data_IF_179874500952
#
_entry.id   IF_179874500952
#
_cell.length_a   1.000
_cell.length_b   1.000
_cell.length_c   1.000
_cell.angle_alpha   90.00
_cell.angle_beta   90.00
_cell.angle_gamma   90.00
#
_symmetry.space_group_name_H-M   'P 1'
#
loop_
_entity.id
_entity.type
_entity.pdbx_description
1 polymer ?
#
# COMPACT_ATOMS: atom_id res chain seq x y z
N UNK A 1 20.13 1.79 -7.21
CA UNK A 1 18.67 1.55 -7.74
C UNK A 1 17.78 1.64 -6.82
N UNK A 2 16.53 1.94 -6.59
CA UNK A 2 15.69 1.67 -5.58
C UNK A 2 14.32 1.17 -6.50
N UNK A 3 13.63 0.74 -5.68
CA UNK A 3 11.90 0.15 -5.99
C UNK A 3 11.09 0.76 -5.51
N UNK A 4 9.52 1.09 -6.02
CA UNK A 4 8.84 1.09 -4.64
C UNK A 4 7.73 -0.46 -4.80
N UNK A 5 7.50 -0.49 -3.85
CA UNK A 5 6.58 -1.51 -3.25
C UNK A 5 5.42 -1.19 -2.76
N UNK A 6 4.39 -2.04 -2.67
CA UNK A 6 3.13 -1.90 -1.86
C UNK A 6 2.90 -2.86 -1.35
N UNK A 7 2.30 -2.95 0.10
CA UNK A 7 2.14 -3.34 1.18
C UNK A 7 0.66 -3.75 1.75
N UNK A 8 0.02 -4.34 2.13
CA UNK A 8 -0.66 -4.05 3.43
C UNK A 8 -1.40 -5.99 3.45
N UNK A 9 -1.57 -5.52 4.92
CA UNK A 9 -2.13 -7.19 5.98
C UNK A 9 -3.10 -6.71 6.68
N UNK A 10 -4.50 -7.42 6.28
CA UNK A 10 -5.85 -7.61 7.35
C UNK A 10 -5.33 -7.76 8.89
N UNK A 11 -4.16 -8.66 9.16
CA UNK A 11 -3.60 -9.05 10.32
C UNK A 11 -2.88 -8.12 11.29
N UNK A 12 -2.40 -7.02 10.50
CA UNK A 12 -1.68 -5.58 10.95
C UNK A 12 -2.42 -5.08 11.57
N UNK A 13 -2.48 -4.75 12.82
CA UNK A 13 -3.02 -3.17 13.95
C UNK A 13 -3.13 -1.98 13.08
N UNK A 14 -2.10 -1.31 12.79
CA UNK A 14 -1.46 -0.37 12.11
C UNK A 14 -0.21 -0.51 10.95
N UNK A 15 0.36 0.97 10.12
CA UNK A 15 0.85 0.64 9.35
C UNK A 15 2.53 0.60 10.10
N UNK A 16 2.78 0.85 11.18
CA UNK A 16 3.98 0.35 11.65
C UNK A 16 4.10 -1.24 12.16
N UNK A 17 3.08 -1.83 12.33
CA UNK A 17 3.26 -3.35 12.33
C UNK A 17 3.45 -4.21 10.71
N UNK A 18 2.97 -3.55 9.81
CA UNK A 18 3.21 -3.65 8.64
C UNK A 18 4.56 -3.52 8.05
N UNK A 19 4.94 -2.15 8.36
CA UNK A 19 6.59 -1.63 7.95
C UNK A 19 7.31 -2.43 8.85
N UNK A 20 6.95 -2.96 10.00
CA UNK A 20 8.07 -3.73 10.81
C UNK A 20 8.77 -5.07 10.17
N UNK A 21 7.03 -6.08 9.85
CA UNK A 21 7.55 -7.05 9.44
C UNK A 21 8.11 -6.79 8.02
N UNK A 22 8.05 -6.02 6.78
CA UNK A 22 8.48 -5.94 5.29
C UNK A 22 9.87 -5.48 5.71
N UNK A 23 10.33 -4.43 6.38
CA UNK A 23 11.72 -4.67 7.31
C UNK A 23 12.54 -5.73 7.30
N UNK A 24 11.86 -6.20 8.66
CA UNK A 24 12.70 -7.61 8.97
C UNK A 24 12.78 -8.39 7.47
N UNK A 25 11.71 -8.61 7.08
CA UNK A 25 11.84 -9.44 5.49
C UNK A 25 13.45 -8.96 4.59
N UNK A 26 13.16 -7.78 4.35
CA UNK A 26 14.18 -6.90 3.45
C UNK A 26 15.22 -7.57 3.96
N UNK A 27 15.26 -6.74 5.27
CA UNK A 27 17.12 -6.71 6.23
C UNK A 27 17.40 -8.30 6.11
N UNK A 28 16.80 -8.74 6.21
CA UNK A 28 16.74 -10.82 6.16
C UNK A 28 17.75 -10.88 4.61
N UNK A 29 17.34 -9.80 3.82
CA UNK A 29 17.70 -10.23 2.34
C UNK A 29 18.92 -9.45 1.83
N UNK A 30 19.24 -8.57 2.30
CA UNK A 30 20.26 -7.44 2.93
C UNK A 30 20.18 -6.07 1.85
N UNK A 31 18.36 -6.10 2.12
CA UNK A 31 18.00 -5.07 1.35
C UNK A 31 17.43 -3.74 2.06
N UNK A 32 17.48 -2.56 2.36
CA UNK A 32 17.00 -1.28 3.00
C UNK A 32 15.61 -1.43 2.59
N UNK A 33 14.80 -0.63 3.35
CA UNK A 33 13.13 0.29 3.10
C UNK A 33 13.22 0.80 3.61
N UNK A 34 12.88 2.53 2.86
CA UNK A 34 12.04 3.39 3.60
C UNK A 34 10.56 3.47 3.38
N UNK A 35 9.73 4.14 4.51
CA UNK A 35 8.22 4.21 4.38
C UNK A 35 8.06 5.56 3.84
N UNK A 36 7.49 5.48 2.61
CA UNK A 36 7.31 6.77 2.09
C UNK A 36 5.68 7.02 2.30
N UNK A 37 5.26 6.58 3.02
CA UNK A 37 3.68 6.74 3.65
C UNK A 37 2.69 6.10 3.83
N UNK A 38 1.81 6.10 3.95
CA UNK A 38 0.35 5.32 4.15
C UNK A 38 -1.00 5.60 3.55
N UNK A 39 -2.00 4.42 3.91
CA UNK A 39 -2.98 4.43 3.45
C UNK A 39 -3.77 3.17 3.57
N UNK A 40 -4.92 3.44 2.80
CA UNK A 40 -6.07 2.12 3.01
C UNK A 40 -6.15 1.49 1.67
N UNK A 41 -6.64 -0.08 1.95
CA UNK A 41 -7.20 -0.64 0.48
C UNK A 41 -8.70 -1.47 0.40
N UNK A 42 -9.55 -0.67 0.10
CA UNK A 42 -10.40 -1.71 0.05
C UNK A 42 -10.22 -2.32 -1.10
N UNK A 43 -10.16 -4.02 -1.06
CA UNK A 43 -9.86 -4.92 -1.81
C UNK A 43 -11.57 -5.81 -2.05
N UNK A 44 -11.74 -6.13 -3.39
CA UNK A 44 -13.13 -6.60 -3.42
C UNK A 44 -12.98 -7.58 -4.49
N UNK A 45 -12.04 -8.78 -4.58
CA UNK A 45 -11.76 -9.51 -5.49
C UNK A 45 -12.84 -10.19 -6.51
N UNK A 46 -13.90 -10.22 -5.98
CA UNK A 46 -15.38 -10.92 -6.89
C UNK A 46 -15.51 -9.92 -7.90
N UNK A 47 -15.65 -8.55 -7.40
CA UNK A 47 -15.97 -7.36 -8.72
C UNK A 47 -14.51 -7.01 -9.54
N UNK A 48 -13.58 -7.36 -8.66
CA UNK A 48 -12.07 -6.75 -9.50
C UNK A 48 -12.11 -5.78 -9.36
N UNK A 49 -11.98 -5.35 -8.37
CA UNK A 49 -11.89 -3.68 -7.69
C UNK A 49 -11.10 -3.07 -6.70
N UNK A 50 -10.45 -2.30 -6.41
CA UNK A 50 -9.87 -1.96 -5.49
C UNK A 50 -9.45 -0.21 -5.78
N UNK A 51 -9.69 0.08 -4.24
CA UNK A 51 -9.63 1.49 -4.16
C UNK A 51 -8.57 1.98 -3.05
N UNK A 52 -7.66 2.71 -3.25
CA UNK A 52 -6.76 3.37 -2.52
C UNK A 52 -7.48 4.62 -1.75
N UNK A 53 -7.14 5.08 -0.61
CA UNK A 53 -7.31 6.23 0.30
C UNK A 53 -6.96 6.52 1.50
N UNK A 54 -7.18 7.62 2.24
CA UNK A 54 -6.88 7.97 3.76
C UNK A 54 -5.40 8.37 3.88
N UNK A 55 -4.67 7.79 5.02
CA UNK A 55 -3.79 8.07 5.52
C UNK A 55 -3.22 7.21 6.47
N UNK A 56 -1.72 7.57 6.69
CA UNK A 56 -1.63 6.32 7.96
C UNK A 56 -0.98 7.41 9.01
N UNK A 57 -1.60 7.61 9.82
CA UNK A 57 -1.61 8.05 11.58
C UNK A 57 0.42 8.12 12.02
N UNK A 58 0.99 7.61 11.34
CA UNK A 58 2.57 7.66 12.28
C UNK A 58 3.31 8.57 10.54
N UNK A 59 2.98 7.52 9.12
CA UNK A 59 3.68 7.85 8.33
C UNK A 59 3.33 9.18 7.38
N UNK A 60 2.26 9.75 7.92
CA UNK A 60 1.55 10.35 6.71
C UNK A 60 0.82 9.94 5.40
N UNK A 61 0.14 10.30 4.51
CA UNK A 61 -0.18 9.92 3.13
C UNK A 61 0.73 9.80 2.17
N UNK A 62 0.31 8.25 1.72
CA UNK A 62 1.24 8.06 0.52
C UNK A 62 0.91 8.54 -0.80
N UNK A 63 1.85 8.41 -1.88
CA UNK A 63 1.47 8.97 -3.27
C UNK A 63 0.44 7.86 -3.50
N UNK A 64 -1.06 8.03 -3.69
CA UNK A 64 -2.16 7.16 -3.68
C UNK A 64 -1.89 6.63 -5.56
N UNK A 65 -1.24 7.99 -6.23
CA UNK A 65 -1.93 7.82 -7.71
C UNK A 65 -0.24 6.77 -7.87
N UNK A 66 0.89 6.82 -7.76
CA UNK A 66 1.61 6.01 -7.72
C UNK A 66 1.43 4.26 -7.35
N UNK A 67 0.61 4.40 -5.91
CA UNK A 67 0.18 2.89 -5.79
C UNK A 67 -0.87 2.52 -6.46
N UNK A 68 -1.58 3.33 -7.04
CA UNK A 68 -2.51 2.86 -8.07
C UNK A 68 -1.80 2.33 -9.25
N UNK A 69 -0.46 2.93 -9.90
CA UNK A 69 -0.39 2.51 -10.84
C UNK A 69 0.82 1.06 -10.69
N UNK A 70 1.46 0.78 -9.32
CA UNK A 70 1.85 -0.10 -9.15
C UNK A 70 0.79 -1.36 -9.00
N UNK A 71 -0.62 -1.28 -8.19
CA UNK A 71 -1.21 -2.41 -8.38
C UNK A 71 -2.13 -2.45 -9.90
N UNK A 72 -2.11 -1.54 -10.79
CA UNK A 72 -2.50 -1.78 -12.16
C UNK A 72 -2.00 -2.83 -13.03
N UNK A 73 -0.31 -2.70 -12.51
CA UNK A 73 0.42 -4.24 -13.40
C UNK A 73 0.45 -4.82 -12.44
N UNK A 74 0.36 -4.82 -11.17
CA UNK A 74 -0.56 -6.26 -10.47
C UNK A 74 -1.38 -7.47 -11.02
N UNK A 75 -2.15 -6.56 -10.96
CA UNK A 75 -3.91 -6.52 -10.74
C UNK A 75 -4.30 -6.13 -12.76
N UNK A 76 -3.71 -6.42 -13.53
CA UNK A 76 -3.87 -6.00 -15.15
C UNK A 76 -5.32 -6.34 -15.65
N UNK A 77 -6.21 -7.35 -14.57
CA UNK A 77 -7.15 -7.76 -15.38
C UNK A 77 -8.31 -7.27 -14.32
N UNK A 78 -8.39 -6.46 -13.48
CA UNK A 78 -9.30 -5.87 -12.50
C UNK A 78 -9.77 -4.22 -13.58
N UNK A 79 -10.95 -4.36 -13.55
CA UNK A 79 -11.92 -3.06 -14.35
C UNK A 79 -11.50 -1.60 -13.20
N UNK A 80 -11.18 -1.82 -11.98
CA UNK A 80 -11.35 -0.63 -11.72
C UNK A 80 -10.43 -0.69 -10.47
N UNK A 81 -9.36 0.06 -10.79
CA UNK A 81 -8.11 0.52 -9.80
C UNK A 81 -8.32 1.92 -9.36
N UNK A 82 -8.78 2.23 -8.41
CA UNK A 82 -9.01 3.93 -8.28
C UNK A 82 -8.41 4.14 -6.92
N UNK A 83 -8.09 5.61 -6.41
CA UNK A 83 -7.64 5.96 -5.69
C UNK A 83 -8.03 7.55 -5.24
N UNK A 84 -8.29 8.25 -4.01
CA UNK A 84 -8.88 9.06 -3.72
C UNK A 84 -7.90 9.65 -2.33
N UNK A 85 -7.55 10.95 -2.31
CA UNK A 85 -6.80 11.41 -0.97
C UNK A 85 -7.56 12.09 0.04
N UNK A 86 -8.86 11.91 -0.03
CA UNK A 86 -10.18 11.62 1.21
C UNK A 86 -9.73 11.33 2.48
N UNK A 87 -9.65 12.50 3.54
CA UNK A 87 -9.49 11.71 5.10
C UNK A 87 -10.30 11.01 5.02
N UNK A 88 -10.63 9.90 5.88
CA UNK A 88 -11.52 9.03 6.32
C UNK A 88 -11.63 9.86 8.15
N UNK A 89 -13.08 10.70 7.93
CA UNK A 89 -13.48 11.68 9.11
C UNK A 89 -14.14 10.69 9.91
#
# INVERSE_FOLDING_TARGET
TYKYVVRGSVLAANHTEVLEKETAALNAASLECECLGGGYIIHIPDTKELKVYGNSQTYGQADHAKTTEILKKQYPTYSSITWSNDAIV
#
